data_IF_886649772353
#
_entry.id   IF_886649772353
#
_cell.length_a   1.000
_cell.length_b   1.000
_cell.length_c   1.000
_cell.angle_alpha   90.00
_cell.angle_beta   90.00
_cell.angle_gamma   90.00
#
_symmetry.space_group_name_H-M   'P 1'
#
loop_
_entity.id
_entity.type
_entity.pdbx_description
1 polymer ?
#
# COMPACT_ATOMS: atom_id res chain seq x y z
N UNK A 1 42.02 -77.87 2.14
CA UNK A 1 42.46 -77.04 3.41
C UNK A 1 42.47 -75.37 2.83
N UNK A 2 41.86 -74.81 3.95
CA UNK A 2 41.54 -73.02 3.72
C UNK A 2 42.93 -72.53 2.65
N UNK A 3 42.20 -71.59 2.02
CA UNK A 3 42.78 -70.35 1.93
C UNK A 3 42.19 -69.62 1.12
N UNK A 4 42.08 -68.41 1.33
CA UNK A 4 41.57 -67.02 1.36
C UNK A 4 42.24 -65.73 0.22
N UNK A 5 41.57 -65.36 -1.01
CA UNK A 5 41.62 -64.21 -1.31
C UNK A 5 40.28 -63.63 -2.17
N UNK A 6 39.79 -62.36 -1.82
CA UNK A 6 39.51 -60.86 -2.42
C UNK A 6 38.24 -60.80 -3.25
N UNK A 7 37.50 -59.94 -2.84
CA UNK A 7 37.34 -58.77 -3.08
C UNK A 7 35.37 -58.46 -4.63
N UNK A 8 34.67 -58.71 -4.35
CA UNK A 8 34.15 -57.28 -4.48
C UNK A 8 32.76 -56.46 -3.67
N UNK A 9 33.20 -55.62 -3.13
CA UNK A 9 32.57 -54.56 -2.37
C UNK A 9 31.00 -54.41 -3.54
N UNK A 10 29.57 -54.72 -2.97
CA UNK A 10 28.71 -54.40 -3.54
C UNK A 10 27.23 -54.09 -2.55
N UNK A 11 27.15 -52.79 -2.07
CA UNK A 11 25.76 -52.42 -2.65
C UNK A 11 26.01 -50.85 -1.71
N UNK A 12 25.85 -49.56 -2.42
CA UNK A 12 25.75 -48.44 -1.91
C UNK A 12 24.17 -48.21 -1.67
N UNK A 13 24.06 -48.10 0.09
CA UNK A 13 22.91 -47.36 0.63
C UNK A 13 23.24 -45.91 0.25
N UNK A 14 22.77 -45.09 -0.84
CA UNK A 14 22.52 -43.47 -0.80
C UNK A 14 21.50 -43.67 -0.13
N UNK A 15 21.35 -43.37 1.15
CA UNK A 15 20.35 -42.51 1.70
C UNK A 15 19.91 -40.77 0.78
N UNK A 16 18.70 -41.07 0.28
CA UNK A 16 18.05 -39.53 0.05
C UNK A 16 17.80 -38.92 0.98
N UNK A 17 18.55 -37.50 1.63
CA UNK A 17 17.73 -36.72 2.41
C UNK A 17 17.42 -35.53 1.76
N UNK A 18 15.93 -35.83 1.34
CA UNK A 18 15.22 -34.40 0.78
C UNK A 18 15.25 -32.77 1.77
N UNK A 19 16.29 -32.75 1.86
CA UNK A 19 15.97 -31.37 1.99
C UNK A 19 14.42 -30.20 1.96
N UNK A 20 13.40 -30.35 2.37
CA UNK A 20 12.57 -29.62 1.93
C UNK A 20 12.59 -27.91 2.82
N UNK A 21 13.63 -27.17 1.57
CA UNK A 21 13.56 -25.52 1.90
C UNK A 21 12.04 -25.20 1.42
N UNK A 22 11.24 -25.18 2.65
CA UNK A 22 10.83 -24.55 2.81
C UNK A 22 11.40 -23.28 2.03
N UNK A 23 11.17 -22.30 0.87
CA UNK A 23 11.08 -21.10 0.63
C UNK A 23 9.81 -20.45 1.02
N UNK A 24 9.76 -19.74 2.20
CA UNK A 24 8.80 -18.37 2.20
C UNK A 24 9.46 -17.86 1.34
N UNK A 25 8.64 -17.38 0.27
CA UNK A 25 9.25 -16.47 -1.03
C UNK A 25 8.48 -15.28 0.01
N UNK A 26 9.01 -14.82 0.51
CA UNK A 26 8.69 -13.39 1.02
C UNK A 26 8.37 -12.73 -0.51
N UNK A 27 7.12 -12.25 -0.93
CA UNK A 27 6.75 -11.96 -1.96
C UNK A 27 6.99 -10.83 -1.58
N UNK A 28 8.08 -10.19 -2.37
CA UNK A 28 8.78 -8.97 -2.54
C UNK A 28 7.71 -7.88 -2.88
N UNK A 29 6.96 -7.07 -1.80
CA UNK A 29 5.69 -6.26 -3.08
C UNK A 29 5.87 -5.89 -4.04
N UNK A 30 5.11 -6.12 -4.94
CA UNK A 30 5.24 -5.45 -6.70
C UNK A 30 5.70 -4.20 -6.61
N UNK A 31 6.51 -3.43 -6.99
CA UNK A 31 6.42 -2.10 -7.45
C UNK A 31 5.76 -1.44 -7.56
N UNK A 32 5.33 0.44 -6.88
CA UNK A 32 4.17 0.93 -7.03
C UNK A 32 4.26 1.31 -8.61
N UNK A 33 3.03 1.37 -9.51
CA UNK A 33 2.86 1.27 -10.87
C UNK A 33 1.49 2.40 -10.53
N UNK A 34 2.13 3.41 -11.44
CA UNK A 34 1.35 4.77 -11.41
C UNK A 34 0.16 4.68 -12.27
N UNK A 35 0.40 3.81 -13.30
CA UNK A 35 -0.68 3.63 -14.40
C UNK A 35 -1.49 2.32 -13.81
N UNK A 36 -1.39 1.57 -12.63
CA UNK A 36 -2.20 0.15 -12.42
C UNK A 36 -3.03 0.93 -10.84
N UNK A 37 -1.63 1.10 -10.00
CA UNK A 37 -2.12 1.54 -8.56
C UNK A 37 -2.53 2.69 -8.33
N UNK A 38 -3.23 4.10 -9.20
CA UNK A 38 -3.82 4.88 -9.00
C UNK A 38 -5.05 4.98 -9.56
N UNK A 39 -5.54 6.15 -8.77
CA UNK A 39 -7.38 6.13 -9.16
C UNK A 39 -6.80 7.04 -11.05
N UNK A 40 -8.02 6.31 -11.00
CA UNK A 40 -8.74 6.40 -12.95
C UNK A 40 -9.20 7.97 -12.74
N UNK A 41 -9.31 8.88 -11.45
CA UNK A 41 -9.97 10.10 -11.80
C UNK A 41 -9.53 11.04 -10.46
N UNK A 42 -9.20 12.29 -10.91
CA UNK A 42 -8.22 13.49 -10.77
C UNK A 42 -8.76 13.81 -9.06
N UNK A 43 -7.94 14.45 -8.16
CA UNK A 43 -8.18 15.25 -7.60
C UNK A 43 -7.93 16.29 -7.61
N UNK A 44 -9.00 17.19 -8.56
CA UNK A 44 -8.92 18.66 -8.66
C UNK A 44 -8.14 19.40 -7.31
N UNK A 45 -7.18 20.41 -7.62
CA UNK A 45 -7.02 21.28 -6.50
C UNK A 45 -7.48 22.74 -7.50
N UNK A 46 -8.67 22.94 -6.41
CA UNK A 46 -9.27 24.40 -7.12
C UNK A 46 -9.24 25.45 -6.33
N UNK A 47 -8.49 26.47 -6.52
CA UNK A 47 -8.66 27.76 -6.40
C UNK A 47 -9.31 28.58 -7.19
N UNK A 48 -10.63 29.27 -5.87
CA UNK A 48 -10.58 30.83 -6.89
C UNK A 48 -10.10 31.42 -6.71
N UNK A 49 -9.83 32.69 -7.62
CA UNK A 49 -9.49 34.22 -7.45
C UNK A 49 -9.67 35.21 -7.86
N UNK A 50 -9.75 35.98 -6.42
CA UNK A 50 -10.83 37.48 -6.72
C UNK A 50 -9.62 38.24 -6.60
N UNK A 51 -9.48 39.01 -7.41
CA UNK A 51 -8.71 40.34 -7.32
C UNK A 51 -7.31 39.95 -7.55
N UNK A 52 -6.70 38.49 -7.87
CA UNK A 52 -5.37 38.29 -7.44
C UNK A 52 -5.26 37.41 -5.93
N UNK A 53 -5.78 37.38 -5.42
CA UNK A 53 -6.10 36.72 -4.16
C UNK A 53 -6.50 35.35 -4.46
N UNK A 54 -6.30 34.52 -3.95
CA UNK A 54 -6.73 32.97 -3.77
C UNK A 54 -7.23 32.62 -3.24
N UNK A 55 -8.51 32.07 -3.11
CA UNK A 55 -10.08 31.90 -1.81
C UNK A 55 -9.69 30.57 -1.99
N UNK A 56 -10.48 30.10 -0.78
CA UNK A 56 -10.98 28.54 -0.99
C UNK A 56 -12.29 28.66 -1.58
N UNK A 57 -12.19 27.76 -2.81
CA UNK A 57 -13.59 27.75 -3.91
C UNK A 57 -14.57 27.05 -2.55
N UNK A 58 -15.97 27.92 -2.67
CA UNK A 58 -16.64 27.81 -2.28
C UNK A 58 -17.52 26.16 -2.77
N UNK A 59 -18.51 25.12 -2.26
CA UNK A 59 -18.65 24.20 -2.36
C UNK A 59 -19.55 24.31 -3.63
N UNK A 60 -19.33 23.33 -4.78
CA UNK A 60 -20.29 23.68 -6.30
C UNK A 60 -21.55 23.23 -5.99
N UNK A 61 -22.39 23.80 -6.35
CA UNK A 61 -23.81 22.78 -6.53
C UNK A 61 -23.75 22.18 -7.29
N UNK A 62 -22.88 21.97 -8.78
CA UNK A 62 -23.03 21.23 -9.81
C UNK A 62 -21.66 19.86 -9.43
N UNK A 63 -22.53 18.78 -9.55
CA UNK A 63 -22.10 17.36 -9.21
C UNK A 63 -21.12 16.78 -9.97
N UNK A 64 -20.82 17.60 -10.95
CA UNK A 64 -19.62 17.13 -11.88
C UNK A 64 -18.40 17.99 -11.12
N UNK A 65 -18.16 18.72 -9.75
CA UNK A 65 -17.17 19.23 -9.60
C UNK A 65 -16.61 18.31 -8.88
N UNK A 66 -15.64 17.31 -9.36
CA UNK A 66 -14.66 16.73 -9.14
C UNK A 66 -14.17 16.40 -7.39
N UNK A 67 -13.98 15.37 -6.91
CA UNK A 67 -13.32 15.30 -6.13
C UNK A 67 -12.27 16.03 -5.56
N UNK A 68 -12.32 17.13 -4.83
CA UNK A 68 -11.25 18.00 -4.86
C UNK A 68 -10.87 18.25 -3.39
N UNK A 69 -9.88 18.42 -3.09
CA UNK A 69 -9.07 18.44 -1.64
C UNK A 69 -9.06 17.66 -1.17
N UNK A 70 -8.56 15.94 -1.73
CA UNK A 70 -8.17 14.87 -1.19
C UNK A 70 -7.06 14.40 -1.37
N UNK A 71 -6.49 14.86 -1.70
CA UNK A 71 -4.78 14.56 -1.82
C UNK A 71 -4.47 13.25 -0.60
N UNK A 72 -5.09 14.18 0.68
CA UNK A 72 -4.58 12.57 1.73
C UNK A 72 -5.02 11.64 1.57
N UNK A 73 -6.45 11.65 1.25
CA UNK A 73 -6.93 10.40 1.25
C UNK A 73 -6.80 9.35 0.01
N UNK A 74 -6.54 10.27 -1.25
CA UNK A 74 -5.85 9.42 -2.38
C UNK A 74 -4.74 8.65 -2.49
N UNK A 75 -3.74 9.26 -1.68
CA UNK A 75 -2.10 8.89 -1.30
C UNK A 75 -2.72 7.80 -0.26
N UNK A 76 -3.24 7.85 0.63
CA UNK A 76 -3.18 6.99 1.48
C UNK A 76 -4.03 5.94 1.33
N UNK A 77 -5.21 6.03 0.74
CA UNK A 77 -6.10 4.91 0.07
C UNK A 77 -5.40 4.01 -1.30
N UNK A 78 -4.46 4.80 -2.02
CA UNK A 78 -3.64 3.68 -3.07
C UNK A 78 -2.74 3.49 -2.15
N UNK A 79 -1.71 3.59 -0.78
CA UNK A 79 -1.11 2.79 -0.47
C UNK A 79 -2.08 1.30 -0.02
N UNK A 80 -3.10 1.62 0.90
CA UNK A 80 -3.61 0.94 1.75
C UNK A 80 -3.95 -0.58 0.54
N UNK A 81 -4.37 -0.15 -0.78
CA UNK A 81 -5.26 -0.86 -1.97
C UNK A 81 -3.38 -1.60 -2.33
N UNK A 82 -2.64 -0.85 -2.45
CA UNK A 82 -1.56 -1.65 -3.03
C UNK A 82 -1.08 -2.81 -1.79
N UNK A 83 -1.12 -2.42 -0.81
CA UNK A 83 -1.00 -2.76 0.90
C UNK A 83 -1.56 -4.62 0.66
N UNK A 84 -2.70 -4.03 0.85
CA UNK A 84 -3.83 -5.07 1.18
C UNK A 84 -4.88 -5.79 0.65
N UNK A 85 -4.75 -5.16 -0.65
CA UNK A 85 -5.95 -5.57 -1.90
C UNK A 85 -5.04 -6.22 -2.65
N UNK A 86 -6.11 -7.61 -3.39
CA UNK A 86 -5.73 -8.00 -4.70
C UNK A 86 -6.78 -8.05 -5.57
N UNK A 87 -6.42 -7.40 -7.01
CA UNK A 87 -7.43 -7.76 -8.06
C UNK A 87 -7.46 -9.11 -9.27
N UNK A 88 -8.80 -9.56 -9.51
CA UNK A 88 -8.78 -11.56 -9.53
C UNK A 88 -9.66 -10.40 -11.04
N UNK A 89 -9.25 -9.91 -12.18
CA UNK A 89 -10.35 -9.90 -13.30
C UNK A 89 -11.12 -10.96 -14.17
N UNK A 90 -11.23 -12.00 -13.80
CA UNK A 90 -11.52 -13.67 -14.04
C UNK A 90 -13.10 -13.29 -13.36
N UNK A 91 -13.13 -13.08 -12.39
CA UNK A 91 -14.05 -13.57 -11.43
C UNK A 91 -15.58 -12.29 -11.59
N UNK A 92 -16.45 -12.84 -11.36
CA UNK A 92 -17.74 -11.46 -11.91
C UNK A 92 -17.19 -10.42 -10.84
N UNK A 93 -17.77 -9.07 -11.29
CA UNK A 93 -17.90 -7.93 -10.42
C UNK A 93 -19.13 -7.91 -9.41
N UNK A 94 -18.97 -7.89 -8.11
CA UNK A 94 -19.47 -7.62 -6.87
C UNK A 94 -20.45 -6.55 -7.22
N UNK A 95 -21.71 -6.89 -6.61
CA UNK A 95 -22.96 -5.91 -6.28
C UNK A 95 -22.26 -4.38 -5.63
N UNK A 96 -22.58 -3.64 -5.31
CA UNK A 96 -22.57 -2.08 -4.96
C UNK A 96 -22.29 -2.58 -3.18
N UNK A 97 -23.06 -3.05 -3.00
CA UNK A 97 -23.32 -3.06 -1.20
C UNK A 97 -22.07 -4.04 -0.92
N UNK A 98 -21.59 -5.00 -1.78
CA UNK A 98 -20.41 -6.08 -1.37
C UNK A 98 -19.12 -5.19 -1.58
N UNK A 99 -19.30 -4.37 -2.58
CA UNK A 99 -17.72 -3.36 -3.10
C UNK A 99 -17.77 -2.88 -2.20
N UNK A 100 -18.17 -2.09 -1.63
CA UNK A 100 -18.40 -0.89 -0.68
C UNK A 100 -17.57 -1.70 0.82
N UNK A 101 -18.79 -3.00 1.17
CA UNK A 101 -18.13 -3.35 1.97
C UNK A 101 -16.32 -3.83 2.23
N UNK A 102 -15.91 -4.16 0.88
CA UNK A 102 -14.51 -4.40 0.78
C UNK A 102 -13.71 -3.33 0.60
N UNK A 103 -13.72 -2.24 -0.11
CA UNK A 103 -13.72 -0.75 -0.01
C UNK A 103 -13.49 -0.18 1.40
N UNK A 104 -14.37 -0.63 2.50
CA UNK A 104 -14.02 -0.55 3.84
C UNK A 104 -13.61 -1.17 4.36
N UNK A 105 -13.09 -2.58 3.93
CA UNK A 105 -12.19 -3.59 5.09
C UNK A 105 -11.03 -3.36 4.62
N UNK A 106 -10.39 -2.29 3.25
CA UNK A 106 -9.09 -2.07 3.09
C UNK A 106 -8.77 -0.76 3.76
N UNK A 107 -9.60 0.11 3.50
CA UNK A 107 -9.48 1.38 4.08
C UNK A 107 -9.58 1.47 5.49
N UNK A 108 -10.03 0.85 6.32
CA UNK A 108 -10.15 0.66 7.69
C UNK A 108 -8.73 0.11 8.41
N UNK A 109 -7.82 -0.51 7.34
CA UNK A 109 -6.40 -1.13 7.83
C UNK A 109 -5.58 0.31 7.87
N UNK A 110 -4.59 0.20 8.17
CA UNK A 110 -3.59 1.32 8.87
C UNK A 110 -2.64 1.09 7.97
N UNK A 111 -2.33 1.93 7.57
CA UNK A 111 -1.21 2.23 5.76
C UNK A 111 0.02 2.18 6.36
N UNK A 112 0.49 1.99 7.41
CA UNK A 112 1.84 2.35 7.80
C UNK A 112 1.99 0.45 8.14
N UNK A 113 0.98 -0.39 8.74
CA UNK A 113 1.33 -1.68 8.80
C UNK A 113 2.24 -2.28 7.53
N UNK A 114 3.02 -3.68 7.37
CA UNK A 114 3.69 -4.35 6.37
C UNK A 114 2.72 -4.87 5.25
N UNK A 115 2.90 -4.69 4.30
CA UNK A 115 1.53 -5.15 3.31
C UNK A 115 1.28 -6.71 3.99
N UNK A 116 0.10 -7.00 3.45
CA UNK A 116 -0.64 -8.39 3.85
C UNK A 116 0.60 -9.52 2.40
N UNK A 117 0.58 -10.96 3.06
CA UNK A 117 0.90 -12.30 2.07
C UNK A 117 -0.22 -11.54 0.98
N UNK A 118 0.30 -12.30 0.04
CA UNK A 118 -0.70 -11.80 -1.39
C UNK A 118 -2.22 -12.96 -1.22
N UNK A 119 -1.85 -14.04 -1.22
CA UNK A 119 -2.87 -14.75 -0.82
C UNK A 119 -4.20 -14.36 0.23
N UNK A 120 -3.55 -13.48 1.09
CA UNK A 120 -3.89 -12.99 2.93
C UNK A 120 -5.22 -11.55 2.00
N UNK A 121 -4.68 -10.80 0.96
CA UNK A 121 -5.02 -9.95 0.64
C UNK A 121 -6.35 -9.88 0.07
N UNK A 122 -7.15 -8.76 0.33
CA UNK A 122 -9.05 -8.76 0.29
C UNK A 122 -9.09 -8.71 -1.46
N UNK A 123 -9.37 -9.88 -1.65
CA UNK A 123 -10.11 -10.18 -3.43
C UNK A 123 -10.88 -8.39 -3.92
N UNK A 124 -10.49 -8.27 -5.25
CA UNK A 124 -11.64 -7.49 -5.75
C UNK A 124 -11.50 -8.09 -7.19
N UNK A 125 -12.67 -8.88 -7.25
CA UNK A 125 -13.27 -9.14 -8.41
C UNK A 125 -13.60 -8.68 -9.59
N UNK A 126 -13.87 -8.68 -11.20
CA UNK A 126 -13.90 -7.82 -12.23
C UNK A 126 -12.88 -6.88 -12.56
N UNK A 127 -12.07 -6.50 -12.11
CA UNK A 127 -10.67 -5.38 -12.57
C UNK A 127 -9.54 -6.05 -12.27
N UNK A 128 -9.34 -5.75 -13.05
CA UNK A 128 -7.39 -5.94 -12.97
C UNK A 128 -6.65 -5.51 -12.21
N UNK A 129 -6.93 -3.96 -11.81
CA UNK A 129 -6.18 -3.11 -10.94
C UNK A 129 -7.00 -1.90 -10.73
N UNK A 130 -6.47 -1.45 -9.80
CA UNK A 130 -7.51 -0.05 -8.70
C UNK A 130 -7.58 1.07 -9.97
N UNK A 131 -7.01 1.52 -10.49
CA UNK A 131 -7.25 2.15 -12.00
C UNK A 131 -8.81 1.70 -12.76
N UNK A 132 -8.43 0.60 -13.42
CA UNK A 132 -9.71 0.17 -13.76
C UNK A 132 -11.01 0.30 -12.61
N UNK A 133 -11.25 -0.54 -11.93
CA UNK A 133 -12.15 -0.32 -10.46
C UNK A 133 -12.45 0.70 -10.40
N UNK A 134 -11.62 1.93 -10.11
CA UNK A 134 -11.81 3.30 -9.97
C UNK A 134 -12.63 3.94 -10.94
N UNK A 135 -12.33 3.49 -12.57
CA UNK A 135 -12.35 4.11 -13.98
C UNK A 135 -14.53 3.71 -14.06
N UNK A 136 -14.13 2.59 -13.63
CA UNK A 136 -15.64 1.64 -13.35
C UNK A 136 -16.62 1.96 -12.93
N UNK A 137 -16.15 2.14 -11.34
CA UNK A 137 -17.20 2.02 -10.15
C UNK A 137 -16.68 3.76 -10.11
N UNK A 138 -16.40 4.66 -9.90
CA UNK A 138 -15.95 5.36 -9.66
C UNK A 138 -16.85 6.52 -8.93
N UNK A 139 -17.93 6.70 -8.61
CA UNK A 139 -19.12 7.60 -7.53
C UNK A 139 -19.19 6.44 -6.33
N UNK A 140 -19.22 5.35 -6.63
CA UNK A 140 -18.98 4.33 -5.24
C UNK A 140 -17.46 4.38 -4.23
N UNK A 141 -16.94 4.06 -5.52
CA UNK A 141 -15.07 4.26 -4.56
C UNK A 141 -15.32 6.10 -4.01
N UNK A 142 -15.48 6.89 -4.70
CA UNK A 142 -15.28 8.47 -3.94
C UNK A 142 -16.40 7.98 -2.65
N UNK A 143 -17.21 7.49 -2.56
CA UNK A 143 -18.22 7.64 -1.18
C UNK A 143 -17.70 6.90 -0.72
N UNK A 144 -16.47 5.90 -0.58
CA UNK A 144 -16.39 4.86 0.32
C UNK A 144 -14.65 5.02 1.04
N UNK A 145 -14.24 5.93 0.43
CA UNK A 145 -12.26 6.32 0.75
C UNK A 145 -12.45 6.91 1.93
N UNK A 146 -13.78 7.60 2.33
CA UNK A 146 -13.62 8.99 3.21
C UNK A 146 -13.08 10.21 3.05
N UNK A 147 -14.01 10.91 4.00
CA UNK A 147 -13.66 12.48 3.71
C UNK A 147 -12.46 13.24 3.45
N UNK A 148 -12.14 14.16 3.17
CA UNK A 148 -10.94 14.83 2.92
C UNK A 148 -10.13 15.34 4.51
N UNK A 149 -11.28 15.83 4.87
CA UNK A 149 -11.11 16.81 5.97
C UNK A 149 -10.93 16.96 7.09
N UNK A 150 -11.16 15.50 8.12
CA UNK A 150 -10.61 14.93 9.25
C UNK A 150 -9.15 14.22 9.48
N UNK A 151 -8.72 14.37 8.00
CA UNK A 151 -7.28 14.21 7.79
C UNK A 151 -6.43 15.43 8.37
N UNK A 152 -6.77 16.15 7.96
CA UNK A 152 -6.15 17.84 8.47
C UNK A 152 -6.01 17.78 9.98
N UNK A 153 -6.87 17.47 10.62
CA UNK A 153 -7.04 17.28 12.38
C UNK A 153 -6.74 16.38 12.95
N UNK A 154 -5.65 15.48 11.83
CA UNK A 154 -5.04 14.68 12.81
C UNK A 154 -3.85 15.27 13.50
N UNK A 155 -3.54 14.98 14.52
CA UNK A 155 -2.42 15.51 15.36
C UNK A 155 -1.33 15.11 15.21
N UNK A 156 -1.10 14.06 14.71
CA UNK A 156 0.38 13.37 13.68
C UNK A 156 0.54 14.78 12.98
N UNK A 157 -0.52 15.33 12.45
CA UNK A 157 -0.05 16.28 10.78
C UNK A 157 0.58 17.49 11.53
N UNK A 158 0.10 17.82 12.82
CA UNK A 158 1.12 19.35 13.29
C UNK A 158 2.13 19.05 13.09
N UNK A 159 2.59 17.73 13.36
CA UNK A 159 4.04 17.73 13.10
C UNK A 159 4.79 17.72 11.39
N UNK A 160 4.09 17.83 10.57
CA UNK A 160 4.67 18.26 9.11
C UNK A 160 4.78 20.13 9.29
N UNK A 161 3.79 20.68 10.43
CA UNK A 161 3.97 21.81 9.95
C UNK A 161 5.11 22.42 11.61
N UNK A 162 5.87 21.60 12.53
CA UNK A 162 6.89 22.45 13.43
C UNK A 162 7.61 21.65 13.77
N UNK A 163 8.14 20.59 12.23
CA UNK A 163 9.37 19.73 12.57
C UNK A 163 10.04 19.97 10.82
N UNK A 164 10.97 21.16 10.92
CA UNK A 164 11.39 21.75 10.22
C UNK A 164 12.87 21.76 10.38
N UNK A 165 13.65 21.26 11.09
CA UNK A 165 15.21 21.16 11.74
C UNK A 165 15.83 20.53 10.52
N UNK A 166 17.26 20.60 10.16
CA UNK A 166 17.96 20.44 9.33
C UNK A 166 18.75 19.27 9.78
N UNK A 167 18.44 18.48 11.22
CA UNK A 167 19.30 17.06 11.21
C UNK A 167 17.66 16.46 11.07
N UNK A 168 16.47 17.25 11.37
CA UNK A 168 15.76 16.48 10.71
C UNK A 168 15.07 15.74 9.16
N UNK A 169 15.55 16.71 8.74
CA UNK A 169 15.37 16.53 7.33
C UNK A 169 17.30 15.18 6.94
N UNK A 170 18.02 15.56 7.50
CA UNK A 170 18.96 14.35 6.85
C UNK A 170 18.85 13.50 7.44
N UNK A 171 18.15 13.51 8.49
CA UNK A 171 17.79 12.01 9.11
C UNK A 171 16.74 11.25 7.93
N UNK A 172 15.44 12.04 7.97
CA UNK A 172 14.66 11.68 6.80
C UNK A 172 15.15 11.25 5.95
N UNK A 173 16.26 11.88 4.85
CA UNK A 173 17.07 12.00 3.61
C UNK A 173 17.96 10.12 3.97
N UNK A 174 18.35 9.92 4.66
CA UNK A 174 18.96 9.13 5.21
C UNK A 174 18.15 7.48 4.95
N UNK A 175 17.16 7.62 6.32
CA UNK A 175 15.80 6.66 5.85
C UNK A 175 15.21 6.69 4.61
N UNK A 176 14.97 7.66 3.77
CA UNK A 176 14.21 7.63 2.66
C UNK A 176 15.39 6.76 1.83
N UNK A 177 16.65 6.83 1.39
CA UNK A 177 17.30 6.74 0.62
C UNK A 177 17.56 5.12 0.68
N UNK A 178 17.93 4.38 2.51
CA UNK A 178 17.52 3.39 2.48
C UNK A 178 16.09 2.06 2.61
N UNK A 179 15.57 3.12 2.04
CA UNK A 179 13.91 2.33 1.91
C UNK A 179 14.10 2.23 0.50
N UNK A 180 14.15 3.33 0.07
CA UNK A 180 14.22 2.83 -1.75
C UNK A 180 15.46 1.99 -2.03
N UNK A 181 16.49 1.90 -1.20
CA UNK A 181 17.40 0.59 -1.80
C UNK A 181 17.01 -0.48 -1.80
N UNK A 182 16.17 -0.57 -0.43
CA UNK A 182 15.43 -1.87 -0.25
C UNK A 182 13.49 -2.44 -1.24
N UNK A 183 13.46 -1.70 -2.29
CA UNK A 183 12.37 -1.52 -2.87
C UNK A 183 11.59 -1.18 -2.19
N UNK A 184 11.64 -0.37 -0.49
CA UNK A 184 10.38 -0.27 -0.03
C UNK A 184 9.89 1.18 0.05
N UNK A 185 8.31 0.88 0.49
CA UNK A 185 7.90 2.41 0.57
C UNK A 185 8.32 2.85 1.61
N UNK A 186 8.73 3.95 1.84
CA UNK A 186 9.23 5.24 2.78
C UNK A 186 7.92 5.53 3.56
N UNK A 187 8.05 4.79 4.99
CA UNK A 187 7.01 4.96 6.52
C UNK A 187 7.79 5.86 7.15
N UNK A 188 7.06 7.16 7.41
CA UNK A 188 7.80 8.26 8.08
C UNK A 188 7.17 7.76 9.58
N UNK A 189 8.65 8.08 10.17
CA UNK A 189 8.32 7.25 11.88
C UNK A 189 6.97 7.72 12.50
N UNK A 190 5.87 6.78 12.67
CA UNK A 190 4.91 7.10 13.82
C UNK A 190 5.37 6.66 15.04
N UNK A 191 4.89 7.42 16.34
CA UNK A 191 5.64 7.41 17.49
C UNK A 191 5.59 6.29 18.37
N UNK A 192 5.92 4.84 18.19
CA UNK A 192 6.10 3.60 18.50
C UNK A 192 7.31 3.51 18.85
N UNK A 193 8.65 4.13 18.14
CA UNK A 193 10.07 3.42 17.87
C UNK A 193 11.25 4.23 18.67
N UNK A 194 10.93 5.26 19.40
CA UNK A 194 11.38 6.77 19.35
C UNK A 194 11.33 6.97 20.80
N UNK A 195 11.28 5.67 22.07
CA UNK A 195 11.41 5.88 23.42
C UNK A 195 12.98 4.39 23.78
N UNK A 196 14.07 4.89 22.90
CA UNK A 196 15.38 4.78 23.99
C UNK A 196 15.71 5.67 24.24
N UNK A 197 15.39 6.57 25.43
CA UNK A 197 16.14 7.09 26.23
C UNK A 197 17.40 6.25 26.75
N UNK A 198 18.76 6.31 26.07
CA UNK A 198 19.56 6.13 26.94
C UNK A 198 20.08 6.65 28.04
N UNK A 199 19.53 6.24 28.95
CA UNK A 199 20.71 7.02 30.53
C UNK A 199 21.73 6.18 30.11
#
# INVERSE_FOLDING_TARGET
MRGDFCFRAGFCWLSSLTLFVLLCTNAAASDFRFDRDTFAFANQTVFEYHEGHPSLRRPSTVRRDAYKRHCFVLCRTAMQFKKFARFDPHSAPLDDTSLAARIHAVTHRTPWTDPLPEDRRIVFPGYKDLREMSKARRELVQLNIGHGWPSYFRISNARMVFQQSAGYQEQTHARLNAALARGHYYVPPSQHQSLGFGL
#
